data_IF_804089979575
#
_entry.id   IF_804089979575
#
_cell.length_a   1.000
_cell.length_b   1.000
_cell.length_c   1.000
_cell.angle_alpha   90.00
_cell.angle_beta   90.00
_cell.angle_gamma   90.00
#
_symmetry.space_group_name_H-M   'P 1'
#
loop_
_entity.id
_entity.type
_entity.pdbx_description
1 polymer ?
#
# COMPACT_ATOMS: atom_id res chain seq x y z
N UNK A 1 -3.22 -12.14 -12.72
CA UNK A 1 -3.43 -10.77 -12.58
C UNK A 1 -3.84 -10.32 -11.10
N UNK A 2 -3.18 -8.70 -11.03
CA UNK A 2 -3.23 -8.41 -9.97
C UNK A 2 -4.15 -7.14 -10.22
N UNK A 3 -4.70 -6.81 -9.57
CA UNK A 3 -6.06 -5.61 -8.79
C UNK A 3 -5.52 -4.86 -7.70
N UNK A 4 -4.99 -3.94 -7.53
CA UNK A 4 -4.74 -2.90 -6.63
C UNK A 4 -5.45 -1.74 -6.36
N UNK A 5 -6.03 -1.30 -4.89
CA UNK A 5 -6.56 -0.04 -5.18
C UNK A 5 -5.84 0.54 -3.59
N UNK A 6 -6.39 2.18 -3.73
CA UNK A 6 -5.85 2.81 -2.97
C UNK A 6 -5.37 4.43 -3.65
N UNK A 7 -4.87 4.70 -2.43
CA UNK A 7 -4.60 6.54 -2.96
C UNK A 7 -3.49 6.64 -3.64
N UNK A 8 -3.62 7.74 -4.54
CA UNK A 8 -2.57 8.07 -5.73
C UNK A 8 -2.44 9.54 -5.14
N UNK A 9 -1.07 9.78 -5.39
CA UNK A 9 -0.44 11.03 -4.92
C UNK A 9 0.88 11.73 -5.55
N UNK A 10 1.17 12.99 -5.33
CA UNK A 10 2.15 13.75 -5.77
C UNK A 10 2.93 13.44 -4.82
N UNK A 11 4.15 12.91 -4.78
CA UNK A 11 5.26 13.34 -3.70
C UNK A 11 6.04 14.28 -4.33
N UNK A 12 6.18 15.51 -3.11
CA UNK A 12 6.83 16.48 -3.70
C UNK A 12 7.51 16.91 -2.40
N UNK A 13 8.98 16.57 -2.80
CA UNK A 13 10.03 16.29 -1.52
C UNK A 13 11.08 17.77 -1.51
N UNK A 14 10.93 18.37 -0.68
CA UNK A 14 12.25 19.72 -0.13
C UNK A 14 13.31 19.00 0.55
N UNK A 15 14.43 18.76 0.29
CA UNK A 15 15.50 18.89 1.32
C UNK A 15 16.05 20.17 1.07
N UNK A 16 16.25 20.72 2.22
CA UNK A 16 16.73 22.33 2.67
C UNK A 16 18.25 22.08 3.32
N UNK A 17 19.20 22.66 3.21
CA UNK A 17 20.45 22.71 4.71
C UNK A 17 19.61 23.41 5.80
N UNK A 18 18.88 24.36 5.46
CA UNK A 18 18.16 25.73 6.31
C UNK A 18 16.61 26.30 5.84
N UNK A 19 15.87 26.34 6.53
CA UNK A 19 14.95 27.06 5.98
C UNK A 19 15.01 28.22 5.72
N UNK A 20 14.82 29.11 4.98
CA UNK A 20 14.68 30.44 4.63
C UNK A 20 14.03 31.29 5.87
N UNK A 21 14.25 32.31 6.62
CA UNK A 21 13.92 33.32 7.13
C UNK A 21 12.37 33.71 6.35
N UNK A 22 11.45 34.28 7.40
CA UNK A 22 10.34 34.66 6.56
C UNK A 22 10.30 35.85 5.56
N UNK A 23 9.63 35.49 4.64
CA UNK A 23 10.07 36.30 3.52
C UNK A 23 11.05 36.17 2.22
N UNK A 24 11.48 35.47 2.70
CA UNK A 24 13.05 34.94 1.94
C UNK A 24 13.27 33.72 1.11
N UNK A 25 14.18 33.89 0.32
CA UNK A 25 14.05 32.08 -0.40
C UNK A 25 15.49 31.44 -0.78
N UNK A 26 15.40 30.64 -0.48
CA UNK A 26 16.49 29.25 -0.58
C UNK A 26 16.83 28.25 -1.17
N UNK A 27 17.87 27.97 -1.80
CA UNK A 27 17.95 26.56 -2.50
C UNK A 27 17.82 25.59 -1.90
N UNK A 28 17.37 24.81 -2.24
CA UNK A 28 16.55 23.37 -2.14
C UNK A 28 17.16 22.40 -2.87
N UNK A 29 17.14 21.19 -3.20
CA UNK A 29 16.45 19.79 -4.15
C UNK A 29 15.26 19.80 -3.96
N UNK A 30 14.36 19.88 -4.65
CA UNK A 30 13.03 19.41 -4.96
C UNK A 30 13.32 18.40 -5.64
N UNK A 31 12.03 17.35 -5.23
CA UNK A 31 12.00 16.30 -6.47
C UNK A 31 10.07 16.35 -6.50
N UNK A 32 9.46 15.77 -7.25
CA UNK A 32 8.45 14.77 -7.36
C UNK A 32 8.09 13.78 -8.24
N UNK A 33 7.43 12.86 -7.66
CA UNK A 33 7.13 11.90 -7.81
C UNK A 33 5.79 11.18 -7.74
N UNK A 34 5.66 10.24 -8.34
CA UNK A 34 3.80 9.34 -8.26
C UNK A 34 4.48 8.68 -7.01
N UNK A 35 3.64 8.63 -5.86
CA UNK A 35 3.22 7.79 -4.93
C UNK A 35 1.89 7.99 -4.28
N UNK A 36 1.59 7.12 -3.11
CA UNK A 36 -0.01 6.58 -2.58
C UNK A 36 0.25 5.43 -2.28
N UNK A 37 -0.20 4.68 -1.49
CA UNK A 37 -0.14 3.12 -1.68
C UNK A 37 -0.40 2.47 -2.38
N UNK A 38 -1.62 3.21 -2.94
CA UNK A 38 -2.06 2.41 -3.97
C UNK A 38 -1.03 1.81 -5.58
N UNK A 39 -0.81 3.31 -5.85
CA UNK A 39 0.29 3.09 -7.04
C UNK A 39 1.54 3.26 -6.49
N UNK A 40 2.03 2.68 -5.20
CA UNK A 40 2.95 1.97 -5.30
C UNK A 40 3.25 0.63 -5.12
N UNK A 41 2.39 -0.05 -4.58
CA UNK A 41 1.82 -1.67 -4.93
C UNK A 41 2.24 -2.13 -5.94
N UNK A 42 1.23 -1.19 -7.07
CA UNK A 42 0.95 -1.28 -8.47
C UNK A 42 2.10 -1.61 -9.27
N UNK A 43 3.12 -0.55 -8.94
CA UNK A 43 4.47 -0.03 -9.41
C UNK A 43 5.54 -1.20 -9.21
N UNK A 44 5.88 -1.79 -7.96
CA UNK A 44 6.31 -2.64 -7.52
C UNK A 44 5.99 -4.30 -7.83
N UNK A 45 4.67 -4.11 -8.10
CA UNK A 45 4.29 -5.47 -8.73
C UNK A 45 4.72 -5.50 -10.30
N UNK A 46 5.17 -3.91 -10.86
CA UNK A 46 5.36 -3.93 -11.77
C UNK A 46 6.87 -4.42 -12.46
N UNK A 47 7.50 -3.90 -11.24
CA UNK A 47 9.10 -4.15 -11.02
C UNK A 47 9.13 -6.00 -10.79
N UNK A 48 8.44 -6.82 -10.38
CA UNK A 48 8.45 -8.17 -10.18
C UNK A 48 7.66 -8.71 -11.07
N UNK A 49 7.36 -8.58 -12.46
CA UNK A 49 7.05 -9.03 -13.93
C UNK A 49 5.27 -8.93 -13.60
N UNK A 50 4.92 -8.46 -12.90
CA UNK A 50 3.09 -8.86 -12.90
C UNK A 50 2.23 -7.97 -13.44
N UNK A 51 1.45 -8.64 -14.31
CA UNK A 51 0.25 -7.59 -14.56
C UNK A 51 -0.31 -6.83 -13.35
N UNK A 52 -0.84 -5.68 -14.04
CA UNK A 52 -1.62 -5.18 -12.76
C UNK A 52 -2.76 -4.01 -13.26
N UNK A 53 -3.71 -4.13 -12.36
CA UNK A 53 -4.91 -3.25 -12.71
C UNK A 53 -5.01 -2.51 -11.52
N UNK A 54 -4.78 -1.16 -11.41
CA UNK A 54 -5.03 -0.08 -10.58
C UNK A 54 -6.49 0.94 -10.78
N UNK A 55 -7.15 0.69 -9.31
CA UNK A 55 -7.79 1.81 -9.09
C UNK A 55 -7.78 2.80 -7.86
N UNK A 56 -8.23 4.04 -8.04
CA UNK A 56 -7.37 5.43 -7.48
C UNK A 56 -8.39 6.02 -8.57
N UNK A 57 -8.64 7.22 -7.41
CA UNK A 57 -8.99 9.04 -7.59
C UNK A 57 -8.24 9.40 -7.89
N UNK A 58 -8.46 10.28 -9.58
CA UNK A 58 -7.43 11.58 -9.78
C UNK A 58 -8.13 12.82 -10.07
N UNK A 59 -7.19 13.55 -9.97
CA UNK A 59 -7.95 15.07 -10.35
C UNK A 59 -8.13 14.83 -12.01
N UNK A 60 -8.77 15.78 -12.59
CA UNK A 60 -8.47 16.50 -13.61
C UNK A 60 -7.72 17.88 -14.07
N UNK A 61 -6.63 17.04 -13.77
CA UNK A 61 -5.57 18.42 -13.59
C UNK A 61 -4.17 17.70 -14.11
N UNK A 62 -3.04 18.61 -13.97
CA UNK A 62 -1.42 18.48 -14.36
C UNK A 62 -1.03 17.07 -13.90
N UNK A 63 -1.44 17.26 -12.69
CA UNK A 63 -0.97 16.49 -11.57
C UNK A 63 -1.36 15.16 -11.96
N UNK A 64 -2.51 14.85 -12.10
CA UNK A 64 -3.30 13.69 -13.04
C UNK A 64 -3.01 13.03 -13.68
N UNK A 65 -2.62 14.39 -15.16
CA UNK A 65 -2.31 14.03 -16.10
C UNK A 65 -0.73 13.23 -16.17
N UNK A 66 0.00 13.73 -14.86
CA UNK A 66 1.28 13.10 -15.07
C UNK A 66 1.16 12.02 -14.67
N UNK A 67 0.04 11.62 -13.96
CA UNK A 67 0.62 10.49 -13.34
C UNK A 67 -0.17 9.08 -14.16
N UNK A 68 -1.54 9.39 -14.61
CA UNK A 68 -1.94 8.49 -15.86
C UNK A 68 -1.15 8.54 -17.08
N UNK A 69 0.17 9.30 -17.53
CA UNK A 69 1.15 9.07 -18.53
C UNK A 69 1.83 8.19 -18.09
N UNK A 70 2.34 8.27 -16.41
CA UNK A 70 3.07 7.06 -15.57
C UNK A 70 3.02 5.89 -15.93
N UNK A 71 1.56 5.88 -15.68
CA UNK A 71 0.83 4.22 -15.22
C UNK A 71 0.79 4.15 -16.70
N UNK A 72 0.60 4.78 -18.02
CA UNK A 72 0.81 3.80 -18.85
C UNK A 72 1.94 3.46 -19.18
N UNK A 73 2.67 4.47 -19.47
CA UNK A 73 4.56 4.02 -19.63
C UNK A 73 5.41 2.65 -18.80
N UNK A 74 4.68 2.46 -17.62
CA UNK A 74 4.59 1.00 -17.03
C UNK A 74 4.11 0.20 -17.12
N UNK A 75 3.12 0.27 -17.92
CA UNK A 75 2.11 -0.80 -18.37
C UNK A 75 1.01 -1.31 -17.44
N UNK A 76 0.87 -0.42 -16.60
CA UNK A 76 0.01 -0.22 -15.28
C UNK A 76 -1.63 -0.11 -16.08
N UNK A 77 -2.44 -0.75 -16.30
CA UNK A 77 -4.07 -1.01 -16.74
C UNK A 77 -4.20 0.09 -15.58
N UNK A 78 -4.82 1.77 -16.13
CA UNK A 78 -5.83 2.25 -14.93
C UNK A 78 -6.95 2.08 -15.11
N UNK A 79 -8.09 1.81 -14.30
CA UNK A 79 -9.38 1.79 -14.12
C UNK A 79 -9.69 2.45 -12.97
N UNK A 80 -9.11 3.57 -12.81
CA UNK A 80 -9.64 4.49 -11.85
C UNK A 80 -10.77 5.47 -12.19
N UNK A 81 -11.13 6.57 -11.53
CA UNK A 81 -12.13 7.26 -11.97
C UNK A 81 -10.90 9.13 -11.73
N UNK A 82 -11.99 10.01 -12.97
CA UNK A 82 -11.25 11.23 -13.07
C UNK A 82 -12.22 12.42 -12.36
N UNK A 83 -11.86 13.01 -11.72
CA UNK A 83 -12.52 14.29 -10.78
C UNK A 83 -12.14 15.73 -10.92
N UNK A 84 -13.55 16.16 -11.11
CA UNK A 84 -12.89 17.65 -10.65
C UNK A 84 -12.06 18.39 -9.20
N UNK A 85 -12.25 17.74 -8.38
CA UNK A 85 -11.12 17.60 -6.66
C UNK A 85 -9.93 17.26 -7.44
N UNK A 86 -8.81 18.44 -7.26
CA UNK A 86 -7.40 18.38 -7.26
C UNK A 86 -6.94 17.33 -6.85
N UNK A 87 -6.00 16.22 -7.86
CA UNK A 87 -5.08 14.81 -7.50
C UNK A 87 -4.45 15.13 -6.32
N UNK A 88 -4.40 13.95 -5.68
CA UNK A 88 -3.95 14.03 -3.87
C UNK A 88 -2.04 14.36 -3.96
N UNK A 89 -1.95 15.15 -3.03
CA UNK A 89 -0.21 15.65 -2.91
C UNK A 89 -0.04 15.05 -1.38
N UNK A 90 1.51 14.96 -1.40
CA UNK A 90 1.97 15.18 -0.81
C UNK A 90 3.50 15.66 -0.21
N UNK A 91 3.43 16.73 0.32
CA UNK A 91 4.39 17.47 0.47
C UNK A 91 5.32 17.21 1.38
N UNK A 92 7.05 16.54 1.52
CA UNK A 92 7.66 16.73 2.93
C UNK A 92 8.87 17.42 2.46
N UNK A 93 9.15 18.39 3.48
CA UNK A 93 10.28 19.25 4.03
C UNK A 93 10.90 18.83 4.92
N UNK A 94 12.43 18.42 4.53
CA UNK A 94 13.35 18.08 5.43
C UNK A 94 14.64 19.30 5.29
N UNK A 95 14.49 18.76 6.66
CA UNK A 95 15.51 20.54 7.17
C UNK A 95 16.41 19.78 8.55
N UNK A 96 17.83 19.27 8.48
CA UNK A 96 18.76 19.09 9.18
C UNK A 96 18.83 17.83 10.10
N UNK A 97 18.11 17.01 9.29
CA UNK A 97 17.96 15.75 10.26
C UNK A 97 16.33 15.56 10.80
N UNK A 98 15.58 16.72 10.85
CA UNK A 98 14.08 16.59 10.77
C UNK A 98 12.96 16.37 9.41
N UNK A 99 11.68 16.62 9.74
CA UNK A 99 11.26 16.36 8.31
C UNK A 99 9.55 17.05 8.55
N UNK A 100 9.10 18.03 8.19
CA UNK A 100 7.77 17.69 8.22
C UNK A 100 6.87 17.35 7.02
N UNK A 101 5.49 16.82 6.97
CA UNK A 101 4.74 16.22 6.07
C UNK A 101 3.69 16.56 6.24
N UNK A 102 3.10 17.33 5.03
CA UNK A 102 1.61 17.87 4.76
C UNK A 102 1.09 17.12 3.35
N UNK A 103 -0.34 16.68 4.15
CA UNK A 103 -1.07 15.83 2.67
C UNK A 103 -2.24 16.42 2.74
N UNK A 104 -2.71 16.06 1.86
CA UNK A 104 -4.08 16.88 0.93
C UNK A 104 -4.56 15.65 0.00
N UNK A 105 -5.67 14.98 0.29
CA UNK A 105 -6.07 13.96 0.03
C UNK A 105 -6.39 13.99 -1.66
N UNK A 106 -6.99 15.23 -1.53
CA UNK A 106 -8.06 15.65 -2.96
C UNK A 106 -9.12 14.43 -3.71
N UNK A 107 -8.63 14.00 -4.46
CA UNK A 107 -9.07 13.23 -5.54
C UNK A 107 -9.40 11.68 -4.71
N UNK A 108 -8.66 11.41 -4.13
CA UNK A 108 -8.74 10.59 -3.29
C UNK A 108 -9.68 10.52 -2.10
N UNK A 109 -10.40 11.44 -2.02
CA UNK A 109 -11.41 11.61 -0.81
C UNK A 109 -13.25 12.03 -1.89
N UNK A 110 -12.81 11.29 -2.83
CA UNK A 110 -13.53 12.20 -4.00
C UNK A 110 -14.27 10.21 -4.71
N UNK A 111 -13.75 9.21 -4.00
CA UNK A 111 -13.96 8.29 -4.69
C UNK A 111 -15.92 7.71 -4.81
N UNK A 112 -16.04 7.17 -5.98
CA UNK A 112 -17.12 7.08 -6.45
C UNK A 112 -17.51 5.11 -5.70
N UNK A 113 -18.26 5.05 -4.66
CA UNK A 113 -18.33 3.63 -4.42
C UNK A 113 -18.72 2.78 -5.92
N UNK A 114 -19.79 3.19 -6.60
CA UNK A 114 -20.37 2.44 -7.85
C UNK A 114 -19.03 2.07 -8.99
N UNK A 115 -17.69 2.98 -9.21
CA UNK A 115 -16.81 2.32 -10.10
C UNK A 115 -16.21 1.61 -9.05
N UNK A 116 -15.40 1.82 -7.51
CA UNK A 116 -15.33 0.87 -6.55
C UNK A 116 -15.58 -0.19 -7.26
N UNK A 117 -17.02 -0.78 -6.81
CA UNK A 117 -18.01 -1.73 -6.97
C UNK A 117 -17.85 -2.78 -8.26
N UNK A 118 -17.53 -2.03 -9.49
CA UNK A 118 -17.09 -2.78 -10.73
C UNK A 118 -15.62 -3.02 -10.54
N UNK A 119 -14.92 -2.59 -10.00
CA UNK A 119 -13.48 -2.38 -9.94
C UNK A 119 -13.36 -3.95 -9.47
N UNK A 120 -14.05 -3.96 -8.35
CA UNK A 120 -13.99 -5.63 -7.19
C UNK A 120 -14.89 -6.14 -7.64
N UNK A 121 -15.89 -6.51 -8.56
CA UNK A 121 -16.44 -7.57 -9.47
C UNK A 121 -15.47 -7.76 -10.63
N UNK A 122 -14.82 -6.89 -11.29
CA UNK A 122 -13.70 -7.22 -12.05
C UNK A 122 -12.61 -8.37 -11.81
N UNK A 123 -12.10 -8.18 -10.55
CA UNK A 123 -10.98 -8.96 -10.30
C UNK A 123 -12.15 -9.90 -9.72
N UNK A 124 -13.47 -10.48 -8.80
CA UNK A 124 -13.78 -11.30 -8.74
C UNK A 124 -14.11 -12.40 -9.68
N UNK A 125 -14.00 -11.78 -11.30
CA UNK A 125 -14.19 -13.08 -12.60
C UNK A 125 -13.04 -12.83 -13.10
N UNK A 126 -11.57 -12.35 -12.57
CA UNK A 126 -10.70 -13.30 -12.79
C UNK A 126 -9.71 -14.18 -12.01
N UNK A 127 -10.07 -15.20 -12.59
CA UNK A 127 -9.34 -16.82 -12.12
C UNK A 127 -7.63 -16.59 -12.00
N UNK A 128 -7.98 -17.01 -10.77
CA UNK A 128 -6.41 -16.82 -10.34
C UNK A 128 -5.86 -15.78 -9.47
N UNK A 129 -6.75 -14.57 -9.86
CA UNK A 129 -6.36 -13.07 -9.64
C UNK A 129 -6.16 -12.58 -8.17
N UNK A 130 -5.77 -11.91 -7.84
CA UNK A 130 -5.07 -10.77 -6.41
C UNK A 130 -5.54 -9.83 -6.26
N UNK A 131 -6.21 -9.36 -5.07
CA UNK A 131 -7.09 -8.65 -4.82
C UNK A 131 -6.14 -7.69 -3.47
N UNK A 132 -5.08 -6.58 -4.21
CA UNK A 132 -4.95 -5.43 -2.68
C UNK A 132 -5.91 -4.54 -2.63
N UNK A 133 -5.85 -4.12 -1.44
CA UNK A 133 -6.78 -3.45 -1.12
C UNK A 133 -6.61 -2.21 0.19
N UNK A 134 -6.09 -1.25 0.07
CA UNK A 134 -5.71 -0.26 0.77
C UNK A 134 -6.62 0.52 1.82
N UNK A 135 -6.46 0.60 2.96
CA UNK A 135 -7.25 0.91 4.10
C UNK A 135 -7.41 2.36 3.75
N UNK A 136 -6.61 3.18 2.86
CA UNK A 136 -6.78 4.72 2.34
C UNK A 136 -8.52 4.30 1.37
N UNK A 137 -8.33 3.24 0.88
CA UNK A 137 -9.42 3.17 -0.14
C UNK A 137 -11.03 2.69 0.63
N UNK A 138 -10.52 2.48 2.07
CA UNK A 138 -11.43 2.36 2.67
C UNK A 138 -12.36 2.99 3.62
N UNK A 139 -11.43 4.15 4.01
CA UNK A 139 -12.37 5.46 4.63
C UNK A 139 -13.54 5.92 3.91
N UNK A 140 -13.98 5.83 3.00
CA UNK A 140 -15.20 5.69 2.31
C UNK A 140 -16.09 4.50 2.86
N UNK A 141 -17.42 5.05 3.64
CA UNK A 141 -18.63 4.04 3.66
C UNK A 141 -18.85 3.12 2.95
N UNK A 142 -18.96 4.06 1.92
CA UNK A 142 -19.97 3.15 0.07
C UNK A 142 -18.59 2.02 0.07
N UNK A 143 -17.31 2.24 -0.12
CA UNK A 143 -16.28 2.06 -0.74
C UNK A 143 -15.78 0.36 0.23
N UNK A 144 -16.87 0.78 2.10
CA UNK A 144 -16.59 -0.54 2.46
C UNK A 144 -17.76 -1.58 2.38
N UNK A 145 -18.91 -0.91 2.12
CA UNK A 145 -19.59 -1.54 2.52
C UNK A 145 -20.24 -2.62 0.83
N UNK A 146 -19.47 -1.83 -0.12
CA UNK A 146 -19.24 -3.15 -1.37
C UNK A 146 -18.52 -3.56 -1.81
N UNK A 147 -17.62 -3.20 -0.75
CA UNK A 147 -16.13 -4.63 -0.77
C UNK A 147 -16.79 -5.68 -0.14
N UNK A 148 -17.39 -5.06 1.03
CA UNK A 148 -17.99 -6.34 1.81
C UNK A 148 -19.51 -7.15 1.04
N UNK A 149 -20.51 -6.84 0.48
CA UNK A 149 -21.15 -6.70 -0.56
C UNK A 149 -20.63 -8.30 -1.62
N UNK A 150 -19.93 -7.43 -2.27
CA UNK A 150 -19.10 -8.28 -3.81
C UNK A 150 -18.61 -9.41 -3.31
N UNK A 151 -17.75 -9.78 -1.74
CA UNK A 151 -16.99 -10.09 -1.68
C UNK A 151 -17.91 -11.61 -0.58
N UNK A 152 -18.78 -11.21 0.06
CA UNK A 152 -19.68 -12.33 0.68
C UNK A 152 -21.17 -13.03 -0.51
N UNK A 153 -21.30 -12.04 -1.32
CA UNK A 153 -22.48 -12.08 -2.50
C UNK A 153 -21.41 -13.52 -3.79
N UNK A 154 -20.50 -13.81 -3.90
CA UNK A 154 -19.83 -13.78 -5.13
C UNK A 154 -20.02 -15.99 -4.59
N UNK A 155 -20.65 -16.62 -5.97
CA UNK A 155 -20.61 -17.43 -6.34
C UNK A 155 -19.66 -17.93 -7.53
N UNK A 156 -18.43 -17.07 -7.98
CA UNK A 156 -17.91 -17.00 -8.52
C UNK A 156 -16.43 -17.53 -7.60
N UNK A 157 -15.39 -17.81 -8.15
CA UNK A 157 -14.15 -17.91 -8.06
C UNK A 157 -13.59 -17.21 -7.45
N UNK A 158 -13.59 -16.72 -6.27
CA UNK A 158 -12.90 -15.80 -5.26
C UNK A 158 -11.42 -15.20 -5.43
N UNK A 159 -10.96 -14.25 -5.87
CA UNK A 159 -9.89 -13.67 -5.79
C UNK A 159 -8.76 -14.02 -4.21
N UNK A 160 -7.47 -13.84 -4.67
CA UNK A 160 -6.68 -13.86 -3.18
C UNK A 160 -7.12 -12.03 -2.73
N UNK A 161 -7.57 -11.89 -1.72
CA UNK A 161 -7.99 -10.52 -1.02
C UNK A 161 -6.73 -10.54 -0.01
N UNK A 162 -6.12 -9.26 -0.38
CA UNK A 162 -5.51 -8.55 0.62
C UNK A 162 -5.14 -7.53 1.13
N UNK A 163 -5.21 -7.18 2.86
CA UNK A 163 -5.70 -5.47 2.98
C UNK A 163 -4.33 -5.36 3.89
N UNK A 164 -4.41 -3.84 3.35
CA UNK A 164 -2.81 -2.97 4.33
C UNK A 164 -3.71 -1.96 4.70
N UNK A 165 -3.77 -1.65 6.43
CA UNK A 165 -4.62 -1.31 6.86
C UNK A 165 -3.84 0.81 6.59
N UNK A 166 -3.09 0.84 6.21
CA UNK A 166 -2.72 2.13 5.53
C UNK A 166 -1.72 3.19 6.55
N UNK A 167 -2.84 3.02 7.66
CA UNK A 167 -1.91 4.35 8.75
C UNK A 167 -2.44 3.90 10.08
N UNK A 168 -2.33 4.42 11.34
CA UNK A 168 -2.74 4.69 12.40
C UNK A 168 -3.79 5.99 12.19
N UNK A 169 -3.54 7.02 11.90
CA UNK A 169 -4.76 7.96 11.36
C UNK A 169 -5.79 7.56 10.09
N UNK A 170 -5.82 6.83 9.46
CA UNK A 170 -6.49 5.86 8.61
C UNK A 170 -7.30 5.09 9.45
N UNK A 171 -6.89 4.46 10.30
CA UNK A 171 -7.85 3.43 11.09
C UNK A 171 -8.11 4.18 12.09
N UNK A 172 -7.97 5.35 12.82
CA UNK A 172 -8.73 6.40 13.85
C UNK A 172 -9.94 6.96 13.01
N UNK A 173 -9.22 7.34 11.91
CA UNK A 173 -11.00 8.06 11.11
C UNK A 173 -11.83 6.48 10.77
N UNK A 174 -11.73 5.54 10.04
CA UNK A 174 -12.44 4.33 10.00
C UNK A 174 -13.02 3.72 11.58
N UNK A 175 -12.28 3.89 12.48
CA UNK A 175 -12.50 3.23 13.88
C UNK A 175 -11.93 1.50 13.53
N UNK A 176 -11.32 1.16 14.77
CA UNK A 176 -10.89 -0.22 15.14
C UNK A 176 -11.98 -1.46 14.83
N UNK A 177 -13.03 -1.35 14.78
CA UNK A 177 -14.16 -2.16 14.58
C UNK A 177 -14.58 -2.20 13.16
N UNK A 178 -14.40 -1.20 12.43
CA UNK A 178 -14.54 -1.21 10.56
C UNK A 178 -13.47 -2.00 9.84
N UNK A 179 -12.20 -1.40 10.90
CA UNK A 179 -11.08 -2.14 10.46
C UNK A 179 -10.92 -3.53 10.21
N UNK A 180 -11.24 -4.00 11.16
CA UNK A 180 -11.64 -5.16 11.98
C UNK A 180 -12.58 -6.32 11.07
N UNK A 181 -13.19 -5.87 10.78
CA UNK A 181 -14.50 -6.07 9.87
C UNK A 181 -14.21 -6.58 8.67
N UNK A 182 -13.15 -5.47 7.83
CA UNK A 182 -12.39 -5.07 6.79
C UNK A 182 -11.78 -6.73 6.18
N UNK A 183 -11.15 -6.51 7.63
CA UNK A 183 -10.15 -7.70 7.90
C UNK A 183 -10.63 -9.54 7.53
N UNK A 184 -11.39 -9.30 7.97
CA UNK A 184 -11.85 -10.98 7.80
C UNK A 184 -12.96 -10.95 6.76
N UNK A 185 -12.82 -9.81 5.31
CA UNK A 185 -13.15 -10.49 4.14
C UNK A 185 -11.59 -10.91 3.65
N UNK A 186 -10.60 -10.90 4.13
CA UNK A 186 -9.04 -11.16 3.36
C UNK A 186 -8.75 -12.19 4.22
N UNK A 187 -7.79 -12.85 3.25
CA UNK A 187 -7.08 -14.14 3.12
C UNK A 187 -5.74 -13.56 3.90
N UNK A 188 -5.27 -11.98 3.63
CA UNK A 188 -3.96 -11.95 3.73
C UNK A 188 -4.21 -10.60 4.30
N UNK A 189 -4.06 -10.31 5.93
CA UNK A 189 -3.62 -8.68 6.47
C UNK A 189 -2.44 -8.46 7.04
N UNK A 190 -1.85 -7.37 6.48
CA UNK A 190 -0.51 -6.80 6.04
C UNK A 190 -0.11 -5.66 7.04
N UNK A 191 -0.64 -5.38 8.40
CA UNK A 191 -0.24 -4.44 9.37
C UNK A 191 1.92 -4.29 9.87
N UNK A 192 1.55 -2.95 9.69
CA UNK A 192 3.11 -3.18 10.29
C UNK A 192 2.92 -3.58 11.97
N UNK A 193 4.02 -3.77 13.28
CA UNK A 193 3.98 -3.09 14.08
C UNK A 193 3.25 -2.44 14.75
N UNK A 194 3.15 -0.85 14.63
CA UNK A 194 2.15 -0.71 15.90
C UNK A 194 1.04 -0.40 14.97
N UNK A 195 0.61 -0.87 14.05
CA UNK A 195 -0.98 -1.14 13.43
C UNK A 195 -1.26 -1.71 14.02
N UNK A 196 -0.27 -3.26 13.96
CA UNK A 196 -1.29 -4.63 14.85
C UNK A 196 -0.81 -4.23 16.26
N UNK A 197 -0.21 -3.88 17.40
CA UNK A 197 -0.27 -3.01 18.60
C UNK A 197 -1.49 -2.46 18.64
N UNK A 198 -1.66 -1.49 17.97
CA UNK A 198 -2.94 -0.60 17.98
C UNK A 198 -4.20 -1.53 17.74
N UNK A 199 -4.26 -2.59 16.74
CA UNK A 199 -5.89 -3.17 16.32
C UNK A 199 -5.89 -3.89 17.59
N UNK A 200 -4.78 -4.81 18.05
CA UNK A 200 -4.84 -5.86 19.15
C UNK A 200 -4.96 -4.82 20.52
N UNK A 201 -4.97 -3.59 20.68
CA UNK A 201 -4.32 -3.18 22.10
C UNK A 201 -3.60 -3.57 23.06
N UNK A 202 -2.88 -4.19 22.59
CA UNK A 202 -1.53 -5.46 23.00
C UNK A 202 -0.07 -4.56 22.58
N UNK A 203 0.67 -4.53 23.58
CA UNK A 203 2.06 -4.17 23.32
C UNK A 203 3.06 -5.53 22.55
N UNK A 204 2.75 -6.41 23.11
CA UNK A 204 3.65 -7.92 22.37
C UNK A 204 2.95 -7.90 21.34
N UNK A 205 4.06 -7.28 20.05
CA UNK A 205 3.54 -7.55 18.87
C UNK A 205 3.15 -9.26 18.22
N UNK A 206 3.92 -10.16 19.12
CA UNK A 206 3.86 -11.66 19.03
C UNK A 206 2.35 -12.05 19.56
N UNK A 207 1.87 -11.56 20.12
CA UNK A 207 0.27 -11.45 20.96
C UNK A 207 -0.34 -10.83 20.09
N UNK A 208 -0.34 -9.47 19.86
CA UNK A 208 -0.79 -9.00 18.63
C UNK A 208 -1.37 -9.87 17.32
N UNK A 209 -0.23 -10.51 17.25
CA UNK A 209 -0.63 -11.04 15.91
C UNK A 209 -1.32 -12.28 15.90
N UNK A 210 -1.49 -13.04 16.83
CA UNK A 210 -2.32 -14.15 17.22
C UNK A 210 -3.95 -13.41 17.76
N UNK A 211 -4.19 -12.68 18.20
CA UNK A 211 -5.38 -12.00 18.09
C UNK A 211 -5.72 -11.54 17.17
N UNK A 212 -5.06 -10.50 16.38
CA UNK A 212 -5.41 -10.71 14.66
C UNK A 212 -5.92 -11.58 14.00
N UNK A 213 -4.99 -12.59 14.00
CA UNK A 213 -5.33 -13.69 13.29
C UNK A 213 -6.67 -14.44 13.57
N UNK A 214 -7.08 -14.64 15.40
CA UNK A 214 -8.03 -15.32 15.56
C UNK A 214 -9.00 -14.14 15.32
N UNK A 215 -8.76 -13.04 15.35
CA UNK A 215 -10.28 -11.97 14.95
C UNK A 215 -10.39 -11.68 13.53
N UNK A 216 -9.53 -12.40 12.32
CA UNK A 216 -9.92 -11.97 11.66
C UNK A 216 -10.06 -13.34 9.90
N UNK A 217 -9.59 -14.21 11.23
CA UNK A 217 -9.41 -15.78 10.46
C UNK A 217 -8.76 -15.78 9.23
N UNK A 218 -8.25 -14.88 8.79
CA UNK A 218 -7.15 -14.96 7.74
C UNK A 218 -5.50 -14.94 8.04
N UNK A 219 -4.27 -15.17 7.23
CA UNK A 219 -3.42 -14.82 7.44
C UNK A 219 -3.03 -13.57 7.66
N UNK A 220 -1.99 -13.47 9.04
CA UNK A 220 -1.47 -11.78 9.62
C UNK A 220 -0.40 -11.92 9.01
N UNK A 221 0.32 -10.95 8.28
CA UNK A 221 1.62 -10.80 8.07
C UNK A 221 2.10 -9.38 8.74
N UNK A 222 2.58 -9.38 9.64
CA UNK A 222 3.38 -8.25 10.78
C UNK A 222 4.56 -7.60 9.78
N UNK A 223 4.76 -6.51 9.33
CA UNK A 223 6.04 -5.98 8.93
C UNK A 223 6.15 -5.24 10.09
N UNK A 224 8.27 -5.34 10.43
CA UNK A 224 8.75 -5.20 11.65
C UNK A 224 9.62 -4.44 11.42
N UNK A 225 9.92 -4.08 10.41
CA UNK A 225 11.07 -2.59 9.73
C UNK A 225 12.40 -3.54 9.96
N UNK A 226 13.10 -3.06 10.33
CA UNK A 226 14.39 -3.52 10.35
C UNK A 226 14.46 -4.83 10.89
N UNK A 227 13.66 -5.64 11.72
CA UNK A 227 13.92 -6.65 12.51
C UNK A 227 13.15 -7.91 11.47
N UNK A 228 12.82 -7.41 10.20
CA UNK A 228 12.10 -8.58 9.31
C UNK A 228 10.83 -8.50 9.09
N UNK A 229 10.29 -9.67 9.58
CA UNK A 229 8.54 -10.05 9.41
C UNK A 229 8.43 -10.78 10.59
N UNK A 230 7.35 -10.94 10.51
CA UNK A 230 6.56 -12.18 11.10
C UNK A 230 5.13 -12.42 10.48
N UNK A 231 4.94 -13.74 10.19
CA UNK A 231 3.60 -14.14 9.45
C UNK A 231 2.74 -15.38 11.24
N UNK A 232 1.61 -15.23 10.85
CA UNK A 232 0.58 -15.77 11.63
C UNK A 232 -0.35 -16.79 10.64
N UNK A 233 -0.26 -17.81 10.52
CA UNK A 233 -2.00 -18.17 9.86
C UNK A 233 -1.98 -19.77 10.75
N UNK A 234 -2.92 -20.40 10.12
CA UNK A 234 -3.52 -21.78 10.63
C UNK A 234 -2.03 -22.78 11.22
N UNK A 235 -1.33 -22.66 10.34
CA UNK A 235 0.22 -23.19 10.95
C UNK A 235 1.36 -23.25 12.34
N UNK A 236 0.79 -21.44 12.90
CA UNK A 236 1.47 -21.34 13.73
C UNK A 236 2.16 -19.63 13.14
N UNK A 237 3.02 -19.22 13.94
CA UNK A 237 3.85 -18.58 13.10
C UNK A 237 5.23 -18.88 12.79
N UNK A 238 5.59 -17.86 11.57
CA UNK A 238 6.80 -17.84 11.25
C UNK A 238 7.35 -16.29 11.26
N UNK A 239 8.55 -16.52 10.91
CA UNK A 239 9.20 -15.40 11.37
C UNK A 239 10.43 -15.64 10.32
N UNK A 240 10.85 -14.22 9.75
CA UNK A 240 11.86 -13.93 8.66
C UNK A 240 12.90 -12.83 9.63
N UNK A 241 13.90 -13.30 9.45
CA UNK A 241 14.47 -12.09 10.30
C UNK A 241 15.04 -10.66 9.37
N UNK A 242 15.38 -9.50 9.57
CA UNK A 242 15.48 -8.42 8.50
C UNK A 242 16.83 -8.50 8.29
N UNK A 243 17.43 -7.57 7.44
CA UNK A 243 18.73 -7.63 7.00
C UNK A 243 19.50 -5.63 7.76
N UNK A 244 20.44 -6.05 8.04
CA UNK A 244 21.15 -5.17 8.59
C UNK A 244 21.52 -4.53 7.55
N UNK A 245 21.18 -3.21 7.62
CA UNK A 245 21.80 -1.90 6.34
C UNK A 245 21.66 -0.46 7.22
N UNK A 246 21.95 0.10 6.57
CA UNK A 246 21.65 1.77 6.53
C UNK A 246 20.78 2.30 5.23
N UNK A 247 19.36 2.16 5.72
CA UNK A 247 18.20 2.58 4.36
C UNK A 247 18.92 4.63 4.07
N UNK A 248 18.70 4.10 2.72
CA UNK A 248 18.96 5.37 2.14
C UNK A 248 16.92 6.08 2.00
N UNK A 249 16.10 5.45 1.48
CA UNK A 249 15.03 5.68 1.96
C UNK A 249 14.20 4.69 2.17
N UNK A 250 12.84 5.07 3.18
CA UNK A 250 12.24 3.71 3.63
C UNK A 250 11.06 4.05 3.24
N UNK A 251 10.64 5.12 2.63
CA UNK A 251 9.32 5.71 2.06
C UNK A 251 8.98 4.55 1.17
N UNK A 252 7.48 3.72 1.03
CA UNK A 252 7.33 2.93 0.39
C UNK A 252 7.64 1.68 0.56
N UNK A 253 8.86 1.34 1.60
CA UNK A 253 9.37 -0.17 1.82
C UNK A 253 8.12 -0.88 2.02
N UNK A 254 6.73 -0.89 2.66
CA UNK A 254 5.76 -1.80 3.22
C UNK A 254 4.89 -2.17 1.78
N UNK A 255 4.85 -1.39 1.10
CA UNK A 255 4.27 -1.08 -0.53
C UNK A 255 4.74 -2.14 -0.86
N UNK A 256 6.42 -2.07 -1.12
CA UNK A 256 7.27 -3.36 -1.64
C UNK A 256 7.21 -4.35 -1.32
N UNK A 257 7.41 -4.59 0.37
CA UNK A 257 7.02 -5.73 0.72
C UNK A 257 5.62 -6.13 0.80
N UNK A 258 4.47 -5.49 0.86
CA UNK A 258 2.92 -5.92 0.07
C UNK A 258 3.26 -6.83 -1.21
N UNK A 259 4.13 -6.02 -2.19
CA UNK A 259 3.36 -6.48 -3.65
C UNK A 259 4.39 -7.41 -3.81
N UNK A 260 5.98 -7.97 -3.29
CA UNK A 260 6.50 -9.47 -3.40
C UNK A 260 5.89 -10.66 -2.26
N UNK A 261 5.77 -10.23 -1.55
CA UNK A 261 4.80 -11.35 -0.84
C UNK A 261 3.63 -11.51 -1.92
N UNK A 262 2.93 -11.05 -1.92
CA UNK A 262 1.49 -11.02 -2.96
C UNK A 262 2.12 -11.59 -4.10
N UNK A 263 3.26 -11.54 -4.77
CA UNK A 263 3.81 -11.97 -5.87
C UNK A 263 3.80 -13.32 -5.44
N UNK A 264 4.84 -13.93 -5.13
CA UNK A 264 5.41 -14.95 -4.39
C UNK A 264 3.95 -15.96 -4.13
N UNK A 265 2.94 -15.00 -2.86
CA UNK A 265 1.73 -16.49 -2.36
C UNK A 265 1.05 -16.72 -3.98
N UNK A 266 0.86 -15.77 -4.96
CA UNK A 266 0.00 -16.27 -6.18
C UNK A 266 0.92 -17.13 -7.05
N UNK A 267 2.10 -17.05 -7.23
CA UNK A 267 3.06 -18.29 -7.52
C UNK A 267 2.85 -19.19 -7.04
N UNK A 268 2.53 -19.38 -5.72
CA UNK A 268 2.17 -21.11 -5.02
C UNK A 268 3.71 -21.00 -4.47
N UNK A 269 4.19 -20.10 -3.65
CA UNK A 269 5.28 -20.50 -3.14
C UNK A 269 4.69 -20.49 -1.34
N UNK A 270 5.74 -21.14 -0.51
CA UNK A 270 5.10 -21.56 0.80
C UNK A 270 4.92 -20.20 1.78
N UNK A 271 4.99 -20.22 2.66
CA UNK A 271 4.71 -18.95 3.67
C UNK A 271 5.97 -18.48 3.88
N UNK A 272 7.31 -19.37 4.54
CA UNK A 272 8.53 -19.29 4.69
C UNK A 272 9.21 -18.38 3.48
N UNK A 273 8.89 -18.70 2.38
CA UNK A 273 9.82 -18.24 0.82
C UNK A 273 8.94 -16.90 0.59
N UNK A 274 7.91 -16.81 0.74
CA UNK A 274 7.06 -15.66 0.47
C UNK A 274 7.34 -14.38 1.38
N UNK A 275 7.60 -14.52 2.53
CA UNK A 275 7.97 -14.24 3.60
C UNK A 275 9.70 -13.09 3.42
N UNK A 276 10.22 -14.68 3.21
CA UNK A 276 12.10 -14.24 2.73
C UNK A 276 11.98 -13.19 1.40
N UNK A 277 10.76 -13.68 0.11
CA UNK A 277 10.97 -12.86 -0.72
C UNK A 277 9.99 -11.33 -0.70
N UNK A 278 9.80 -11.07 0.43
CA UNK A 278 8.72 -9.68 0.87
C UNK A 278 9.97 -9.04 1.70
N UNK A 279 10.75 -9.64 2.33
CA UNK A 279 11.82 -8.83 3.33
C UNK A 279 12.91 -8.73 2.20
N UNK A 280 13.36 -9.67 1.58
CA UNK A 280 14.61 -9.23 0.65
C UNK A 280 14.31 -8.46 -0.39
N UNK A 281 13.20 -7.80 -1.23
CA UNK A 281 12.58 -7.07 -1.96
C UNK A 281 12.05 -5.24 -1.48
N UNK A 282 11.96 -5.45 0.06
CA UNK A 282 11.83 -4.32 0.76
C UNK A 282 13.14 -3.69 1.06
N UNK A 283 14.17 -4.87 1.14
CA UNK A 283 15.57 -4.43 1.79
C UNK A 283 15.98 -3.79 -0.02
N UNK A 284 15.70 -4.28 -0.82
CA UNK A 284 16.06 -3.74 -2.48
C UNK A 284 15.44 -2.17 -2.54
N UNK A 285 14.76 -2.13 -2.30
CA UNK A 285 13.80 -0.86 -2.24
C UNK A 285 14.66 0.13 -1.24
N UNK A 286 15.03 -0.04 -0.12
CA UNK A 286 15.45 1.20 1.13
C UNK A 286 16.41 1.16 0.72
N UNK A 287 17.18 0.83 0.06
CA UNK A 287 18.78 1.36 -0.44
C UNK A 287 18.27 2.14 -1.85
N UNK A 288 17.93 2.58 -1.94
CA UNK A 288 17.36 3.42 -3.49
C UNK A 288 16.24 4.73 -3.22
N UNK A 289 16.26 5.49 -4.08
CA UNK A 289 16.09 7.04 -3.34
C UNK A 289 14.57 6.55 -4.05
N UNK A 290 14.01 7.65 -3.25
CA UNK A 290 12.61 8.04 -3.85
C UNK A 290 11.38 7.02 -3.75
N UNK A 291 10.02 7.31 -3.58
CA UNK A 291 8.82 5.96 -3.44
C UNK A 291 9.06 4.99 -4.46
N UNK A 292 9.18 5.38 -6.07
CA UNK A 292 9.17 4.55 -6.99
C UNK A 292 10.17 4.17 -7.69
N UNK A 293 11.60 4.15 -7.54
CA UNK A 293 12.77 4.25 -7.99
C UNK A 293 12.52 3.47 -8.98
N UNK A 294 13.17 3.81 -10.13
CA UNK A 294 13.47 3.26 -11.76
C UNK A 294 13.69 1.84 -11.61
N UNK A 295 15.01 2.25 -11.11
CA UNK A 295 15.79 1.10 -10.84
C UNK A 295 15.29 -0.62 -10.94
N UNK A 296 14.66 -0.41 -9.96
CA UNK A 296 14.07 -1.40 -9.85
C UNK A 296 13.03 -2.18 -10.67
N UNK A 297 12.84 -1.16 -11.92
CA UNK A 297 11.79 -1.81 -13.48
C UNK A 297 12.50 -3.51 -13.47
N UNK A 298 13.83 -3.35 -13.71
CA UNK A 298 14.53 -4.81 -14.30
C UNK A 298 14.94 -5.80 -12.95
N UNK A 299 14.35 -5.38 -12.26
CA UNK A 299 15.02 -6.20 -10.28
C UNK A 299 14.51 -8.06 -11.42
N UNK A 300 13.69 -8.39 -11.94
CA UNK A 300 13.46 -10.07 -12.16
C UNK A 300 14.48 -10.50 -13.31
N UNK A 301 15.66 -9.35 -13.81
CA UNK A 301 16.52 -9.80 -14.72
C UNK A 301 17.57 -10.25 -14.16
#
# INVERSE_FOLDING_TARGET
MFFATGDLNIDATTVAPVLPPEGKEAQARITASCGGQGGNVAFFLRCLGQPVRLFGTLGRDIAGDLYVARLARLGIDYAGDRVDTPTGMVSVVQEAGSYHMYRQRGANAAVDPTVFTRFVCSACKATGGCLFVSGYSLLDDGCRAALGAVLTSSTAVRPVVAMDPASIDAMNSMGRDAVLAAARLCDYFLPNEEEACWLAQEADVTKATKFLQRSTGGTVVVKLGARGALLCGNEGIITTPGVALTPVDVTGAGDAFAAAFLSAVVAGSGPQDALAAAVLFSVAKVQLAGTQPLELLNYSD
#
